data_IF_038428626623
#
_entry.id   IF_038428626623
#
_cell.length_a   1.000
_cell.length_b   1.000
_cell.length_c   1.000
_cell.angle_alpha   90.00
_cell.angle_beta   90.00
_cell.angle_gamma   90.00
#
_symmetry.space_group_name_H-M   'P 1'
#
loop_
_entity.id
_entity.type
_entity.pdbx_description
1 polymer ?
#
# COMPACT_ATOMS: atom_id res chain seq x y z
N UNK A 1 -4.37 -2.98 6.04
CA UNK A 1 -3.73 -1.92 4.94
C UNK A 1 -2.60 -3.03 4.46
N UNK A 2 -2.42 -2.23 3.05
CA UNK A 2 -1.52 -2.50 2.56
C UNK A 2 0.23 -2.49 3.03
N UNK A 3 0.75 -3.67 3.25
CA UNK A 3 1.81 -3.74 4.62
C UNK A 3 2.95 -4.65 4.07
N UNK A 4 2.35 -5.30 2.53
CA UNK A 4 3.30 -6.42 2.23
C UNK A 4 3.19 -6.31 0.86
N UNK A 5 4.39 -6.31 -0.13
CA UNK A 5 4.14 -6.36 -1.51
C UNK A 5 5.05 -7.57 -2.41
N UNK A 6 4.77 -7.63 -3.32
CA UNK A 6 5.70 -8.75 -3.91
C UNK A 6 5.90 -8.54 -5.29
N UNK A 7 7.46 -8.28 -5.92
CA UNK A 7 7.79 -7.81 -7.05
C UNK A 7 8.80 -8.35 -7.97
N UNK A 8 7.91 -9.70 -8.74
CA UNK A 8 8.79 -11.12 -9.25
C UNK A 8 8.99 -10.53 -10.62
N UNK A 9 8.10 -9.90 -11.38
CA UNK A 9 8.12 -10.04 -13.19
C UNK A 9 9.95 -9.37 -13.23
N UNK A 10 9.89 -9.60 -14.42
CA UNK A 10 11.68 -9.38 -14.84
C UNK A 10 11.83 -7.32 -15.20
N UNK A 11 13.08 -7.15 -14.44
CA UNK A 11 12.93 -5.73 -14.82
C UNK A 11 12.60 -5.29 -16.24
N UNK A 12 13.02 -5.94 -17.23
CA UNK A 12 12.28 -5.59 -18.84
C UNK A 12 10.76 -5.45 -18.88
N UNK A 13 10.17 -5.78 -18.05
CA UNK A 13 8.82 -5.70 -17.90
C UNK A 13 8.19 -4.56 -17.45
N UNK A 14 8.87 -4.47 -16.34
CA UNK A 14 8.20 -2.85 -15.51
C UNK A 14 8.74 -1.86 -16.11
N UNK A 15 10.29 -2.33 -16.39
CA UNK A 15 10.68 -1.04 -17.56
C UNK A 15 9.68 -0.38 -19.09
N UNK A 16 9.04 -1.75 -19.46
CA UNK A 16 8.49 -1.13 -20.66
C UNK A 16 6.47 -0.56 -20.39
N UNK A 17 6.54 -0.74 -18.78
CA UNK A 17 5.49 -0.22 -18.55
C UNK A 17 5.41 1.41 -18.15
N UNK A 18 6.57 1.43 -17.22
CA UNK A 18 6.73 2.45 -16.81
C UNK A 18 7.78 3.63 -17.38
N UNK A 19 8.40 2.95 -18.31
CA UNK A 19 9.19 3.86 -19.52
C UNK A 19 10.10 5.15 -18.43
N UNK A 20 10.68 4.03 -17.46
CA UNK A 20 11.79 5.05 -16.54
C UNK A 20 12.97 4.65 -17.35
N UNK A 21 14.22 5.73 -17.16
CA UNK A 21 15.50 5.71 -18.16
C UNK A 21 16.37 4.16 -17.32
N UNK A 22 16.41 3.71 -16.27
CA UNK A 22 17.45 3.47 -15.43
C UNK A 22 17.57 2.06 -15.98
N UNK A 23 18.53 1.59 -15.70
CA UNK A 23 18.53 -0.53 -15.88
C UNK A 23 18.63 -1.17 -14.56
N UNK A 24 17.96 -1.16 -13.26
CA UNK A 24 17.69 -1.72 -12.28
C UNK A 24 18.23 -2.84 -12.55
N UNK A 25 19.34 -3.62 -11.73
CA UNK A 25 19.37 -4.72 -11.49
C UNK A 25 18.72 -5.28 -10.12
N UNK A 26 17.55 -5.60 -10.08
CA UNK A 26 16.77 -5.65 -8.22
C UNK A 26 16.21 -7.06 -8.55
N UNK A 27 16.31 -7.85 -8.06
CA UNK A 27 16.02 -9.20 -7.94
C UNK A 27 14.55 -9.71 -7.55
N UNK A 28 14.28 -10.39 -7.90
CA UNK A 28 12.56 -11.09 -7.31
C UNK A 28 12.78 -11.00 -5.99
N UNK A 29 11.81 -10.24 -5.59
CA UNK A 29 11.15 -10.28 -3.77
C UNK A 29 9.75 -10.44 -4.41
N UNK A 30 9.33 -11.96 -2.73
CA UNK A 30 8.47 -12.72 -2.47
C UNK A 30 7.56 -11.73 -1.86
N UNK A 31 8.10 -10.54 -0.55
CA UNK A 31 7.72 -10.93 0.28
C UNK A 31 8.54 -9.50 1.07
N UNK A 32 8.66 -8.46 0.25
CA UNK A 32 8.52 -6.75 0.65
C UNK A 32 7.70 -6.74 1.96
N UNK A 33 8.57 -5.66 2.70
CA UNK A 33 8.10 -5.64 4.08
C UNK A 33 8.44 -4.17 4.39
N UNK A 34 7.68 -3.58 5.31
CA UNK A 34 7.55 -1.65 5.61
C UNK A 34 9.31 -2.04 6.50
N UNK A 35 9.60 -0.79 5.89
CA UNK A 35 11.08 -0.04 6.17
C UNK A 35 12.26 -0.95 5.36
N UNK A 36 11.95 -1.68 4.59
CA UNK A 36 13.04 -2.23 3.40
C UNK A 36 12.85 -1.43 2.34
N UNK A 37 14.21 -1.13 1.50
CA UNK A 37 14.11 -0.94 0.19
C UNK A 37 13.10 -1.21 -0.96
N UNK A 38 12.27 -0.36 -1.36
CA UNK A 38 11.33 -0.75 -2.13
C UNK A 38 11.02 0.14 -3.46
N UNK A 39 11.32 -0.45 -4.45
CA UNK A 39 11.07 0.44 -5.72
C UNK A 39 10.15 1.22 -6.24
N UNK A 40 10.48 2.79 -6.40
CA UNK A 40 9.08 3.49 -6.88
C UNK A 40 9.39 4.16 -8.43
N UNK A 41 8.89 4.90 -9.04
CA UNK A 41 9.02 5.81 -10.48
C UNK A 41 8.58 7.24 -9.72
N UNK A 42 9.43 8.17 -9.84
CA UNK A 42 9.00 9.42 -9.76
C UNK A 42 9.13 9.84 -11.15
N UNK A 43 8.66 11.50 -11.23
CA UNK A 43 8.87 12.23 -11.94
C UNK A 43 10.41 12.78 -11.81
N UNK A 44 11.24 13.52 -12.36
CA UNK A 44 12.22 14.25 -12.04
C UNK A 44 13.23 14.53 -13.68
N UNK A 45 13.43 16.49 -13.39
CA UNK A 45 14.03 17.25 -14.41
C UNK A 45 15.31 16.26 -14.31
N UNK A 46 15.82 16.41 -15.67
CA UNK A 46 17.12 15.70 -15.95
C UNK A 46 18.42 17.10 -15.27
N UNK A 47 19.63 17.00 -14.85
CA UNK A 47 20.04 17.88 -14.45
C UNK A 47 20.45 18.79 -15.21
N UNK A 48 20.44 20.17 -15.29
CA UNK A 48 20.53 21.12 -15.93
C UNK A 48 19.75 21.35 -17.18
N UNK A 49 18.69 20.44 -17.59
CA UNK A 49 17.58 20.46 -18.68
C UNK A 49 16.46 20.87 -18.25
N UNK A 50 15.13 21.18 -19.44
CA UNK A 50 13.80 21.15 -18.96
C UNK A 50 13.18 20.23 -19.24
N UNK A 51 13.90 19.11 -19.86
CA UNK A 51 13.07 17.63 -19.82
C UNK A 51 12.94 16.96 -18.58
N UNK A 52 11.67 16.94 -18.59
CA UNK A 52 10.93 15.44 -17.54
C UNK A 52 11.52 14.00 -17.74
N UNK A 53 11.96 13.05 -16.89
CA UNK A 53 11.84 11.77 -17.41
C UNK A 53 11.49 11.20 -16.01
N UNK A 54 10.56 9.88 -16.23
CA UNK A 54 10.59 8.93 -14.90
C UNK A 54 11.92 8.31 -14.82
N UNK A 55 11.75 8.18 -13.57
CA UNK A 55 13.23 7.34 -12.49
C UNK A 55 12.82 6.50 -11.91
N UNK A 56 13.55 5.55 -11.97
CA UNK A 56 13.16 4.06 -10.75
C UNK A 56 14.54 4.51 -9.77
N UNK A 57 13.35 4.82 -8.55
CA UNK A 57 14.52 4.72 -7.20
C UNK A 57 14.21 3.50 -5.91
N UNK A 58 15.35 2.97 -5.70
CA UNK A 58 15.07 2.76 -4.38
C UNK A 58 14.60 3.47 -3.38
N UNK A 59 13.64 3.81 -2.40
CA UNK A 59 13.14 4.28 -1.05
C UNK A 59 12.59 3.56 0.06
N UNK A 60 12.70 4.22 1.32
CA UNK A 60 12.59 3.08 2.24
C UNK A 60 11.30 3.44 2.18
N UNK A 61 10.38 2.05 2.45
CA UNK A 61 9.33 1.98 2.91
C UNK A 61 8.94 2.30 4.14
N UNK A 62 8.30 3.69 4.62
CA UNK A 62 7.87 4.25 5.87
C UNK A 62 8.56 5.69 5.80
N UNK A 63 6.98 6.48 5.39
CA UNK A 63 7.51 7.64 5.01
C UNK A 63 7.76 8.46 6.30
N UNK A 64 8.74 9.23 6.23
CA UNK A 64 9.22 10.39 7.26
C UNK A 64 9.02 11.91 6.73
N UNK A 65 7.94 12.59 7.20
CA UNK A 65 7.51 14.14 7.03
C UNK A 65 9.28 15.12 7.68
N UNK A 66 9.45 15.72 6.59
CA UNK A 66 10.88 16.56 6.70
C UNK A 66 10.82 17.04 8.37
N UNK A 67 9.63 17.71 8.86
CA UNK A 67 9.79 18.27 10.24
C UNK A 67 10.21 16.63 11.68
N UNK A 68 10.32 15.97 10.73
CA UNK A 68 10.38 14.56 11.95
C UNK A 68 12.16 15.09 12.38
N UNK A 69 12.70 15.14 13.54
CA UNK A 69 13.48 15.53 14.19
C UNK A 69 14.49 14.07 14.12
N UNK A 70 13.89 12.71 14.83
CA UNK A 70 14.41 11.98 14.99
C UNK A 70 13.12 10.51 14.84
N UNK A 71 13.95 9.70 13.83
CA UNK A 71 12.71 8.42 13.39
C UNK A 71 12.05 7.66 14.08
N UNK A 72 12.87 7.72 15.50
CA UNK A 72 12.47 6.43 16.43
C UNK A 72 11.41 7.65 17.25
N UNK A 73 10.85 8.92 17.16
CA UNK A 73 9.70 9.46 17.81
C UNK A 73 8.62 9.30 17.05
N UNK A 74 8.78 9.40 16.02
CA UNK A 74 7.27 9.22 14.93
C UNK A 74 7.17 8.13 14.44
N UNK A 75 6.00 7.40 14.38
CA UNK A 75 5.29 6.42 13.85
C UNK A 75 5.91 5.82 12.40
N UNK A 76 5.71 4.61 12.30
CA UNK A 76 6.16 4.25 11.02
C UNK A 76 4.66 4.26 10.13
N UNK A 77 4.97 5.02 8.94
CA UNK A 77 3.56 5.44 8.23
C UNK A 77 4.23 4.79 7.01
N UNK A 78 3.48 3.63 6.91
CA UNK A 78 3.44 2.93 5.78
C UNK A 78 2.39 2.90 4.63
N UNK A 79 1.66 3.46 5.13
CA UNK A 79 0.21 3.78 4.41
C UNK A 79 -0.42 5.79 4.92
N UNK A 80 -1.15 6.19 3.97
CA UNK A 80 -1.71 7.94 3.66
C UNK A 80 -3.21 7.23 3.36
N UNK A 81 -4.18 7.64 3.86
CA UNK A 81 -5.43 7.49 3.69
C UNK A 81 -6.00 8.79 2.56
N UNK A 82 -6.28 8.33 1.52
CA UNK A 82 -6.64 9.49 0.39
C UNK A 82 -7.80 10.43 0.63
N UNK A 83 -8.40 10.34 1.55
CA UNK A 83 -9.42 10.96 2.46
C UNK A 83 -9.03 12.07 2.88
N UNK A 84 -7.97 11.91 3.38
CA UNK A 84 -6.82 12.75 4.91
C UNK A 84 -5.85 13.63 4.14
N UNK A 85 -5.22 12.95 2.97
CA UNK A 85 -4.04 13.61 2.45
C UNK A 85 -3.75 14.89 2.35
N UNK A 86 -4.52 15.81 1.93
CA UNK A 86 -5.19 16.90 1.11
C UNK A 86 -5.12 18.39 2.88
N UNK A 87 -5.58 17.19 3.61
CA UNK A 87 -5.92 17.99 5.20
C UNK A 87 -4.72 18.30 5.87
N UNK A 88 -3.59 16.46 6.21
CA UNK A 88 -3.27 16.10 7.06
C UNK A 88 -1.86 17.21 6.95
N UNK A 89 -1.04 17.62 8.30
CA UNK A 89 0.46 18.61 7.56
C UNK A 89 1.70 17.53 7.19
N UNK A 90 1.39 15.89 7.29
CA UNK A 90 2.46 15.15 7.06
C UNK A 90 2.43 14.75 5.77
N UNK A 91 1.43 14.94 5.27
CA UNK A 91 1.06 14.78 3.61
C UNK A 91 1.47 15.94 2.77
N UNK A 92 0.09 16.71 3.21
CA UNK A 92 -0.35 17.80 2.02
C UNK A 92 0.93 18.25 1.37
N UNK A 93 2.13 18.28 1.48
CA UNK A 93 2.98 19.15 0.83
C UNK A 93 3.29 18.16 -0.14
N UNK A 94 3.91 16.99 0.34
CA UNK A 94 4.18 15.65 -0.37
C UNK A 94 3.23 15.22 -1.34
N UNK A 95 2.01 15.49 -1.42
CA UNK A 95 0.74 14.79 -2.14
C UNK A 95 0.94 16.12 -3.35
N UNK A 96 1.47 17.82 -2.89
CA UNK A 96 1.37 18.62 -3.95
C UNK A 96 2.46 18.29 -5.05
N UNK A 97 3.51 17.78 -4.36
CA UNK A 97 5.15 17.73 -4.86
C UNK A 97 6.04 16.51 -5.16
N UNK A 98 5.32 15.69 -4.26
CA UNK A 98 6.26 14.69 -4.57
C UNK A 98 5.06 13.15 -4.63
N UNK A 99 4.69 13.30 -5.09
CA UNK A 99 4.17 11.65 -5.99
C UNK A 99 4.97 10.79 -6.69
N UNK A 100 4.29 9.67 -6.53
CA UNK A 100 5.24 8.32 -7.00
C UNK A 100 4.62 7.38 -6.89
N UNK A 101 5.06 6.46 -7.94
CA UNK A 101 4.55 4.88 -8.29
C UNK A 101 5.53 3.90 -7.32
N UNK A 102 4.48 3.37 -6.21
CA UNK A 102 5.10 1.62 -6.08
C UNK A 102 5.29 1.35 -7.26
N UNK A 103 6.41 0.28 -7.57
CA UNK A 103 5.84 -1.17 -8.66
C UNK A 103 5.57 -2.14 -7.60
N UNK A 104 5.01 -3.04 -8.30
CA UNK A 104 4.77 -4.45 -7.54
C UNK A 104 3.43 -5.05 -8.65
N UNK A 105 4.19 -6.76 -8.34
CA UNK A 105 3.07 -7.32 -8.81
C UNK A 105 1.93 -8.31 -8.44
N UNK A 106 2.26 -8.33 -6.64
CA UNK A 106 1.25 -8.24 -5.96
C UNK A 106 1.43 -7.65 -4.43
N UNK A 107 0.23 -7.74 -3.62
CA UNK A 107 0.23 -7.09 -2.53
C UNK A 107 -0.97 -8.47 -1.65
N UNK A 108 -0.16 -8.30 -0.15
CA UNK A 108 -0.98 -9.11 0.49
C UNK A 108 -1.87 -8.18 1.24
N UNK A 109 -2.92 -8.85 1.43
CA UNK A 109 -4.11 -8.88 2.74
C UNK A 109 -4.52 -9.30 3.47
N UNK A 110 -4.92 -9.25 4.86
CA UNK A 110 -5.27 -10.55 5.62
C UNK A 110 -6.83 -10.23 6.25
N UNK A 111 -7.33 -11.27 6.15
CA UNK A 111 -9.16 -11.25 6.36
C UNK A 111 -8.65 -11.76 8.14
N UNK A 112 -9.11 -10.67 8.58
CA UNK A 112 -9.10 -11.37 10.11
C UNK A 112 -9.91 -11.74 10.83
N UNK A 113 -9.48 -12.45 11.83
CA UNK A 113 -11.37 -13.14 12.59
C UNK A 113 -12.38 -12.07 12.89
N UNK A 114 -14.04 -12.26 13.27
CA UNK A 114 -14.63 -11.13 13.60
C UNK A 114 -14.43 -11.25 14.67
N UNK A 115 -14.83 -9.81 15.38
CA UNK A 115 -14.44 -8.98 16.01
C UNK A 115 -15.02 -9.93 17.15
N UNK A 116 -14.28 -10.43 18.46
CA UNK A 116 -14.92 -11.16 19.38
C UNK A 116 -14.64 -12.57 19.48
N UNK A 117 -13.72 -12.74 18.43
CA UNK A 117 -13.78 -14.11 18.17
C UNK A 117 -13.10 -14.82 19.37
N UNK A 118 -13.21 -16.03 19.91
CA UNK A 118 -12.67 -16.91 21.39
C UNK A 118 -10.92 -16.72 20.80
N UNK A 119 -10.52 -16.66 22.35
CA UNK A 119 -8.86 -16.96 22.43
C UNK A 119 -9.08 -18.29 21.67
N UNK A 120 -8.18 -18.40 21.14
CA UNK A 120 -8.02 -20.00 20.38
C UNK A 120 -8.88 -19.76 18.64
N UNK A 121 -8.95 -18.91 18.51
CA UNK A 121 -9.42 -18.52 16.75
C UNK A 121 -8.32 -18.86 16.10
N UNK A 122 -8.60 -18.99 14.27
CA UNK A 122 -7.49 -19.20 13.68
C UNK A 122 -7.71 -17.83 12.89
N UNK A 123 -5.90 -17.78 13.35
CA UNK A 123 -5.02 -16.55 12.46
C UNK A 123 -5.43 -15.92 11.72
N UNK A 124 -5.31 -14.57 11.69
CA UNK A 124 -5.86 -14.18 10.48
C UNK A 124 -5.51 -15.03 9.07
N UNK A 125 -5.98 -15.19 7.90
CA UNK A 125 -5.96 -15.66 6.88
C UNK A 125 -5.18 -15.01 5.86
N UNK A 126 -4.02 -14.96 5.35
CA UNK A 126 -3.63 -14.57 4.06
C UNK A 126 -4.11 -14.63 2.95
N UNK A 127 -4.78 -13.26 1.96
CA UNK A 127 -4.53 -13.76 0.75
C UNK A 127 -3.73 -12.67 0.10
N UNK A 128 -3.13 -13.26 -1.51
CA UNK A 128 -2.72 -12.40 -2.36
C UNK A 128 -3.78 -11.70 -3.47
N UNK A 129 -3.26 -10.32 -3.80
CA UNK A 129 -3.93 -9.91 -5.04
C UNK A 129 -2.86 -9.88 -6.12
N UNK A 130 -3.61 -9.22 -6.77
CA UNK A 130 -2.44 -9.47 -8.51
C UNK A 130 -3.59 -8.85 -9.23
N UNK A 131 -3.22 -8.00 -10.36
CA UNK A 131 -3.71 -7.67 -11.14
C UNK A 131 -4.18 -9.30 -12.40
N UNK A 132 -5.59 -9.20 -13.11
CA UNK A 132 -5.98 -10.52 -13.54
C UNK A 132 -5.10 -10.52 -15.09
N UNK A 133 -4.59 -9.20 -15.67
CA UNK A 133 -4.02 -9.22 -16.59
C UNK A 133 -2.38 -9.72 -16.50
N UNK A 134 -2.01 -9.98 -15.66
CA UNK A 134 -0.84 -10.57 -15.24
C UNK A 134 0.29 -9.26 -15.10
N UNK A 135 -0.35 -7.60 -15.73
CA UNK A 135 0.85 -6.99 -15.40
C UNK A 135 0.99 -6.75 -14.16
N UNK A 136 2.32 -5.31 -14.43
CA UNK A 136 3.00 -5.05 -12.98
C UNK A 136 2.09 -3.83 -12.69
N UNK A 137 1.33 -3.86 -11.65
CA UNK A 137 0.62 -2.96 -10.94
C UNK A 137 1.12 -1.46 -10.40
N UNK A 138 0.63 -0.68 -11.15
CA UNK A 138 1.20 1.00 -10.50
C UNK A 138 0.02 1.33 -9.37
N UNK A 139 0.87 1.22 -7.96
CA UNK A 139 0.26 1.98 -6.37
C UNK A 139 0.88 3.06 -6.60
N UNK A 140 0.00 3.99 -6.18
CA UNK A 140 -0.20 5.29 -5.95
C UNK A 140 0.71 5.76 -4.89
N UNK A 141 1.50 6.34 -4.72
CA UNK A 141 2.16 6.94 -3.24
C UNK A 141 2.86 8.24 -3.48
N UNK A 142 3.02 8.45 -2.12
CA UNK A 142 3.76 9.62 -1.78
C UNK A 142 5.56 9.28 -1.31
N UNK A 143 6.01 10.64 -1.73
CA UNK A 143 7.97 10.18 -1.22
C UNK A 143 8.19 11.53 -0.50
N UNK A 144 9.36 11.34 0.62
CA UNK A 144 9.75 12.54 0.91
C UNK A 144 11.25 12.14 1.39
N UNK A 145 12.55 13.16 0.82
CA UNK A 145 13.59 13.17 1.60
C UNK A 145 13.53 13.59 3.09
N UNK A 146 13.88 12.93 3.97
CA UNK A 146 14.26 13.16 5.25
C UNK A 146 15.61 13.38 5.57
N UNK A 147 16.19 14.76 6.06
CA UNK A 147 17.45 15.21 6.62
C UNK A 147 17.66 14.88 7.75
N UNK A 148 18.23 14.40 8.31
CA UNK A 148 18.75 14.18 9.58
C UNK A 148 19.84 14.97 9.77
N UNK A 149 20.00 14.60 12.14
CA UNK A 149 20.80 16.24 12.07
C UNK A 149 22.24 16.15 12.10
N UNK A 150 22.38 14.95 11.25
CA UNK A 150 24.45 14.84 10.56
C UNK A 150 23.89 15.22 9.34
N UNK A 151 23.20 15.62 8.40
CA UNK A 151 23.27 15.80 7.41
C UNK A 151 22.36 14.81 6.26
N UNK A 152 22.51 13.36 7.21
CA UNK A 152 22.15 12.06 6.35
C UNK A 152 20.60 12.47 5.81
N UNK A 153 20.80 11.71 4.18
CA UNK A 153 19.59 11.76 3.64
C UNK A 153 19.29 10.63 3.37
N UNK A 154 17.81 10.34 3.98
CA UNK A 154 16.96 9.25 3.33
C UNK A 154 15.52 9.69 2.14
N UNK A 155 15.60 8.85 1.62
CA UNK A 155 14.52 8.64 0.76
C UNK A 155 13.60 7.84 1.21
N UNK A 156 11.93 8.33 1.37
CA UNK A 156 11.26 7.06 2.32
C UNK A 156 10.24 7.47 1.67
N UNK A 157 9.02 6.89 1.53
CA UNK A 157 7.90 6.48 0.86
C UNK A 157 6.70 6.12 1.74
N UNK A 158 5.23 6.30 1.03
CA UNK A 158 4.21 5.39 1.92
C UNK A 158 3.07 5.52 0.38
N UNK A 159 2.34 4.12 0.83
CA UNK A 159 1.34 3.99 -0.34
C UNK A 159 0.20 4.71 0.00
N UNK A 160 -0.18 5.30 -1.15
CA UNK A 160 -1.87 5.76 -0.72
C UNK A 160 -2.53 4.75 -0.59
N UNK A 161 -4.16 4.43 0.06
CA UNK A 161 -4.73 3.81 0.44
C UNK A 161 -6.18 4.18 0.45
N UNK A 162 -7.20 3.84 -0.49
CA UNK A 162 -8.80 4.17 -0.44
C UNK A 162 -9.92 3.13 0.15
N UNK A 163 -10.71 3.48 0.31
CA UNK A 163 -12.23 2.40 0.49
C UNK A 163 -11.77 0.97 -0.59
N UNK A 164 -12.07 -0.20 0.37
CA UNK A 164 -11.72 -0.75 -0.70
C UNK A 164 -13.21 -1.65 -1.98
N UNK A 165 -13.10 -1.97 -2.58
CA UNK A 165 -14.03 -2.39 -3.82
C UNK A 165 -14.84 -3.55 -3.07
N UNK A 166 -15.44 -3.82 -4.11
CA UNK A 166 -16.99 -4.71 -3.72
C UNK A 166 -15.69 -6.43 -3.14
N UNK A 167 -15.48 -6.57 -3.99
CA UNK A 167 -14.62 -8.04 -3.98
C UNK A 167 -13.61 -7.95 -2.79
N UNK A 168 -12.74 -6.99 -2.49
CA UNK A 168 -11.92 -6.69 -1.65
C UNK A 168 -12.56 -6.62 0.11
N UNK A 169 -13.39 -5.88 -0.35
CA UNK A 169 -14.40 -5.56 1.18
C UNK A 169 -14.40 -6.63 1.74
N UNK A 170 -14.66 -7.97 1.36
CA UNK A 170 -15.28 -9.36 1.89
C UNK A 170 -13.11 -9.67 2.89
N UNK A 171 -12.45 -9.03 2.58
CA UNK A 171 -11.23 -9.72 3.09
C UNK A 171 -10.78 -8.44 3.90
N UNK A 172 -10.48 -6.87 3.56
CA UNK A 172 -10.03 -5.92 3.90
C UNK A 172 -11.07 -4.40 3.72
N UNK A 173 -11.03 -3.80 4.99
CA UNK A 173 -11.88 -2.46 3.88
C UNK A 173 -11.40 -1.26 3.18
N UNK A 174 -9.96 -1.91 3.16
CA UNK A 174 -8.81 -0.65 2.02
C UNK A 174 -8.58 -1.48 1.13
N UNK A 175 -8.21 -0.76 0.68
CA UNK A 175 -7.49 -1.37 -0.63
C UNK A 175 -6.24 -0.23 -1.30
N UNK A 176 -4.45 -0.73 -1.58
CA UNK A 176 -3.84 0.54 -2.28
C UNK A 176 -4.85 1.18 -3.94
N UNK A 177 -4.52 2.70 -3.99
CA UNK A 177 -4.91 3.41 -5.23
C UNK A 177 -4.11 2.73 -6.35
N UNK A 178 -4.46 2.08 -7.58
CA UNK A 178 -3.79 1.51 -8.22
C UNK A 178 -4.35 2.38 -9.60
N UNK A 179 -2.72 2.71 -10.43
CA UNK A 179 -3.29 3.83 -11.31
C UNK A 179 -3.18 2.87 -12.12
N UNK A 180 -4.01 3.14 -13.23
CA UNK A 180 -4.27 2.70 -14.93
C UNK A 180 -2.89 3.56 -16.06
N UNK A 181 -2.29 2.83 -16.55
CA UNK A 181 -0.93 3.71 -17.33
C UNK A 181 -1.35 4.98 -18.38
N UNK A 182 -2.38 5.16 -18.53
CA UNK A 182 -3.24 6.68 -18.77
C UNK A 182 -2.82 7.82 -18.17
N UNK A 183 -2.41 7.04 -16.66
CA UNK A 183 -3.42 8.53 -15.49
C UNK A 183 -1.74 8.63 -14.78
N UNK A 184 -0.10 7.96 -15.53
CA UNK A 184 0.69 8.04 -14.68
C UNK A 184 1.66 9.53 -14.76
N UNK A 185 0.91 10.01 -15.56
CA UNK A 185 2.08 11.59 -16.07
C UNK A 185 0.79 12.39 -15.29
N UNK A 186 -0.53 12.28 -14.94
CA UNK A 186 -1.48 13.09 -14.26
C UNK A 186 -0.90 12.63 -13.05
N UNK A 187 -0.56 11.63 -12.64
CA UNK A 187 -0.20 11.36 -11.13
C UNK A 187 1.39 11.70 -11.07
N UNK A 188 2.32 11.40 -11.67
CA UNK A 188 3.66 11.72 -11.62
C UNK A 188 3.89 13.31 -11.75
N UNK A 189 3.36 13.77 -12.95
CA UNK A 189 3.99 15.27 -12.98
C UNK A 189 3.06 16.39 -11.69
N UNK A 190 3.61 16.39 -11.03
CA UNK A 190 3.87 17.55 -10.01
C UNK A 190 3.87 19.09 -10.23
N UNK A 191 4.70 19.02 -11.37
CA UNK A 191 4.15 20.52 -12.22
C UNK A 191 3.07 20.91 -13.33
N UNK A 192 2.93 19.53 -14.12
CA UNK A 192 1.82 19.90 -14.49
C UNK A 192 0.14 19.57 -14.10
N UNK A 193 0.11 19.00 -13.01
CA UNK A 193 -0.78 18.29 -12.89
C UNK A 193 -1.18 18.59 -10.95
N UNK A 194 -1.83 19.27 -10.93
CA UNK A 194 -2.17 19.66 -9.06
C UNK A 194 -2.04 18.96 -8.28
N UNK A 195 -2.66 19.19 -7.35
CA UNK A 195 -2.74 17.85 -6.08
C UNK A 195 -4.95 17.44 -6.19
N UNK A 196 -5.23 18.70 -6.81
CA UNK A 196 -7.26 18.35 -7.02
C UNK A 196 -6.99 17.20 -8.27
N UNK A 197 -6.19 17.71 -9.35
CA UNK A 197 -6.50 16.70 -10.61
C UNK A 197 -6.21 15.39 -9.90
N UNK A 198 -4.47 14.87 -9.26
CA UNK A 198 -4.46 13.81 -9.11
C UNK A 198 -4.79 13.07 -7.97
N UNK A 199 -6.06 14.27 -6.92
CA UNK A 199 -6.68 14.06 -6.02
C UNK A 199 -8.30 12.73 -6.86
N UNK A 200 -8.29 13.15 -7.93
CA UNK A 200 -9.51 12.19 -8.67
C UNK A 200 -9.20 11.10 -8.88
N UNK A 201 -7.88 10.72 -8.72
CA UNK A 201 -7.23 9.38 -9.34
C UNK A 201 -7.62 8.04 -8.00
N UNK A 202 -7.05 8.93 -7.03
CA UNK A 202 -7.55 8.08 -5.48
C UNK A 202 -8.77 7.61 -5.05
N UNK A 203 -9.33 6.94 -5.84
CA UNK A 203 -10.42 5.85 -6.22
C UNK A 203 -10.22 4.76 -6.14
N UNK A 204 -11.31 3.46 -5.58
CA UNK A 204 -11.18 1.87 -5.59
C UNK A 204 -10.78 1.87 -7.10
N UNK A 205 -10.42 0.39 -7.67
CA UNK A 205 -10.49 0.23 -8.57
C UNK A 205 -11.23 -0.82 -9.13
N UNK A 206 -11.40 -0.75 -10.36
CA UNK A 206 -12.98 -1.87 -10.97
C UNK A 206 -12.69 -2.92 -10.04
N UNK A 207 -13.73 -3.64 -9.93
CA UNK A 207 -13.97 -4.99 -9.67
C UNK A 207 -13.44 -6.03 -10.12
N UNK A 208 -12.76 -6.04 -10.80
CA UNK A 208 -12.82 -6.89 -11.90
C UNK A 208 -11.55 -6.43 -12.62
N UNK A 209 -10.42 -5.43 -12.16
CA UNK A 209 -9.11 -5.68 -12.50
C UNK A 209 -8.31 -6.89 -11.25
N UNK A 210 -8.69 -6.83 -10.45
CA UNK A 210 -7.82 -7.56 -9.20
C UNK A 210 -8.62 -9.25 -8.98
N UNK A 211 -7.49 -9.81 -9.13
CA UNK A 211 -7.67 -11.38 -8.70
C UNK A 211 -7.05 -11.40 -7.56
N UNK A 212 -7.74 -12.69 -6.53
CA UNK A 212 -6.73 -12.73 -5.27
C UNK A 212 -7.53 -14.35 -4.82
N UNK A 213 -6.19 -14.72 -3.72
CA UNK A 213 -6.54 -16.29 -3.56
C UNK A 213 -5.56 -16.24 -2.15
N UNK A 214 -6.49 -17.11 -1.22
CA UNK A 214 -6.34 -17.55 -0.32
C UNK A 214 -4.06 -17.83 0.16
N UNK A 215 -3.67 -17.92 0.56
CA UNK A 215 -2.42 -17.95 0.60
C UNK A 215 -1.57 -18.79 2.22
N UNK A 216 0.01 -19.18 2.16
CA UNK A 216 0.04 -19.82 3.29
C UNK A 216 0.40 -18.47 4.42
N UNK A 217 0.15 -19.11 5.92
CA UNK A 217 0.81 -18.10 6.94
C UNK A 217 2.28 -18.02 6.71
N UNK A 218 2.75 -19.24 6.22
CA UNK A 218 4.42 -18.58 6.09
C UNK A 218 4.54 -17.20 5.58
N UNK A 219 4.06 -16.37 5.09
CA UNK A 219 4.27 -15.11 4.75
C UNK A 219 4.63 -14.09 5.65
N UNK A 220 3.47 -14.27 6.57
CA UNK A 220 3.87 -13.73 8.05
C UNK A 220 5.07 -13.64 8.34
N UNK A 221 6.24 -14.36 8.52
CA UNK A 221 7.25 -14.08 8.95
C UNK A 221 7.97 -13.84 7.30
N UNK A 222 8.45 -12.49 7.52
CA UNK A 222 9.31 -11.46 6.39
C UNK A 222 10.71 -12.12 6.01
N UNK A 223 11.74 -13.12 6.78
CA UNK A 223 12.40 -14.00 6.59
C UNK A 223 12.40 -14.86 4.94
N UNK A 224 11.32 -15.36 5.31
CA UNK A 224 11.01 -16.07 4.35
C UNK A 224 10.67 -15.51 3.17
N UNK A 225 11.26 -15.52 1.82
CA UNK A 225 10.87 -14.69 0.66
C UNK A 225 11.03 -15.77 -0.61
N UNK A 226 10.13 -16.87 -0.69
CA UNK A 226 10.32 -17.14 -2.00
C UNK A 226 8.78 -17.92 -3.19
N UNK A 227 9.01 -18.02 -4.12
CA UNK A 227 7.81 -18.24 -5.02
C UNK A 227 6.45 -19.10 -4.46
N UNK A 228 6.68 -20.10 -3.55
CA UNK A 228 5.77 -20.73 -2.59
C UNK A 228 5.04 -19.53 -2.29
N UNK A 229 5.28 -18.49 -1.38
CA UNK A 229 4.55 -18.10 -0.38
C UNK A 229 3.41 -17.52 -1.51
N UNK A 230 3.25 -17.55 -3.04
CA UNK A 230 2.21 -17.03 -4.08
C UNK A 230 1.27 -17.91 -4.69
N UNK A 231 1.68 -18.99 -3.91
CA UNK A 231 0.78 -20.51 -4.26
C UNK A 231 -0.26 -20.25 -3.65
N UNK A 232 -1.50 -20.42 -3.68
CA UNK A 232 -2.88 -21.35 -3.67
C UNK A 232 -3.03 -22.04 -2.28
N UNK A 233 -3.63 -22.04 -1.68
CA UNK A 233 -3.82 -22.80 -0.27
C UNK A 233 -5.59 -23.06 -0.58
N UNK A 234 -5.47 -24.20 0.46
CA UNK A 234 -6.82 -24.00 0.89
C UNK A 234 -7.37 -22.81 1.92
N UNK A 235 -8.30 -22.49 2.07
CA UNK A 235 -8.92 -21.28 3.42
C UNK A 235 -8.72 -22.06 4.93
N UNK A 236 -8.16 -21.01 5.85
CA UNK A 236 -8.63 -21.43 6.83
C UNK A 236 -9.67 -20.75 7.54
N UNK A 237 -10.63 -22.80 7.91
CA UNK A 237 -11.54 -22.28 8.62
C UNK A 237 -11.80 -21.62 9.73
N UNK A 238 -12.97 -20.82 9.53
CA UNK A 238 -13.18 -19.39 10.13
C UNK A 238 -14.45 -19.70 11.43
N UNK A 239 -14.19 -19.57 13.17
CA UNK A 239 -14.82 -19.96 13.45
C UNK A 239 -16.36 -19.41 13.02
N UNK A 240 -17.35 -19.76 13.29
CA UNK A 240 -18.58 -19.00 13.18
C UNK A 240 -18.86 -18.20 14.50
N UNK A 241 -18.90 -16.86 14.52
CA UNK A 241 -19.27 -15.76 15.82
C UNK A 241 -20.34 -16.25 16.39
N UNK A 242 -20.22 -15.85 17.74
CA UNK A 242 -21.16 -16.40 18.76
C UNK A 242 -22.70 -15.02 18.04
N UNK A 243 -23.49 -15.99 18.25
CA UNK A 243 -24.45 -14.43 18.60
C UNK A 243 -24.31 -14.00 19.55
N UNK A 244 -24.42 -12.84 19.37
CA UNK A 244 -24.64 -11.72 20.39
C UNK A 244 -25.47 -12.37 21.68
N UNK A 245 -25.13 -12.22 22.77
CA UNK A 245 -26.24 -12.37 24.06
C UNK A 245 -27.10 -10.87 23.48
N UNK A 246 -28.52 -11.83 23.41
CA UNK A 246 -29.31 -10.20 24.17
C UNK A 246 -29.48 -9.87 24.86
N UNK A 247 -28.87 -8.77 24.91
CA UNK A 247 -29.10 -7.43 26.11
C UNK A 247 -30.77 -8.01 26.92
N UNK A 248 -30.78 -8.54 27.90
CA UNK A 248 -31.84 -8.61 28.53
C UNK A 248 -32.14 -6.88 29.37
N UNK A 249 -33.44 -6.47 28.50
CA UNK A 249 -33.71 -5.45 28.89
C UNK A 249 -33.65 -4.91 30.50
N UNK A 250 -33.15 -3.78 30.73
CA UNK A 250 -33.31 -3.14 32.59
C UNK A 250 -34.74 -4.05 32.98
N UNK A 251 -34.60 -4.15 34.10
CA UNK A 251 -35.94 -4.40 34.51
C UNK A 251 -36.40 -2.87 35.11
N UNK A 252 -37.65 -2.59 34.39
CA UNK A 252 -38.15 -1.35 35.10
C UNK A 252 -38.17 -1.76 36.39
N UNK A 253 -37.81 -0.69 37.10
CA UNK A 253 -38.20 -0.80 38.43
C UNK A 253 -39.40 0.26 38.91
N UNK A 254 -40.12 -0.41 39.36
CA UNK A 254 -41.49 -0.28 39.84
C UNK A 254 -41.38 1.41 41.13
N UNK A 255 -42.19 2.29 40.12
CA UNK A 255 -42.15 3.46 40.90
C UNK A 255 -43.08 3.83 41.63
N UNK A 256 -43.70 3.02 42.19
CA UNK A 256 -44.97 2.95 43.06
C UNK A 256 -44.77 2.03 44.15
N UNK A 257 -44.09 1.99 46.17
CA UNK A 257 -44.17 2.08 47.13
C UNK A 257 -43.43 2.96 47.72
#
# INVERSE_FOLDING_TARGET
MCGRLAITLPPQAIRALFAYAEQPNFPPRYNVAPTQPVPVVRMEREPGGERKQRHFVLVRWGFLPGFVKDPKDYPLVINARAETLAEKPSFRNALKRRRCIFIADAFYEWRRPPEGARKGAPPAQPFLFRRRDGAPMAIGGLWETWTGPNGEEVDTACIVTTHANGPISAIHHRMPVILEPEHFDTWLDCEAHDADEASLLMRPADDDVLEFWPISTAVNKVVNDGPELMAPVGEIEQAEPKPKKAVKPAAQGDLFG
#
